data_IF_744646984685
#
_entry.id   IF_744646984685
#
_cell.length_a   1.000
_cell.length_b   1.000
_cell.length_c   1.000
_cell.angle_alpha   90.00
_cell.angle_beta   90.00
_cell.angle_gamma   90.00
#
_symmetry.space_group_name_H-M   'P 1'
#
loop_
_entity.id
_entity.type
_entity.pdbx_description
1 polymer ?
#
# COMPACT_ATOMS: atom_id res chain seq x y z
N UNK A 1 34.24 -1.36 -56.30
CA UNK A 1 34.38 -1.08 -54.74
C UNK A 1 32.39 -1.33 -54.88
N UNK A 2 32.36 -2.69 -54.65
CA UNK A 2 31.60 -3.54 -53.73
C UNK A 2 30.41 -2.81 -52.92
N UNK A 3 29.40 -2.76 -53.06
CA UNK A 3 28.46 -4.08 -52.65
C UNK A 3 28.35 -4.12 -51.13
N UNK A 4 27.27 -4.45 -50.54
CA UNK A 4 25.83 -4.78 -50.37
C UNK A 4 25.04 -5.04 -49.67
N UNK A 5 23.71 -5.23 -49.15
CA UNK A 5 22.90 -5.56 -48.06
C UNK A 5 23.39 -6.78 -46.98
N UNK A 6 22.81 -6.62 -46.17
CA UNK A 6 21.54 -7.32 -45.52
C UNK A 6 21.23 -7.85 -44.20
N UNK A 7 20.17 -8.13 -44.35
CA UNK A 7 19.16 -8.10 -43.21
C UNK A 7 20.11 -9.18 -41.89
N UNK A 8 20.33 -8.90 -40.66
CA UNK A 8 20.62 -10.22 -39.42
C UNK A 8 19.12 -10.80 -39.09
N UNK A 9 19.08 -11.70 -39.79
CA UNK A 9 18.37 -13.26 -39.24
C UNK A 9 19.11 -13.66 -38.22
N UNK A 10 18.18 -14.05 -36.37
CA UNK A 10 18.63 -14.55 -36.03
C UNK A 10 19.23 -15.80 -36.47
N UNK A 11 20.27 -16.59 -35.77
CA UNK A 11 20.61 -18.33 -35.55
C UNK A 11 19.71 -18.61 -33.78
N UNK A 12 19.38 -18.79 -33.81
CA UNK A 12 18.59 -20.24 -32.27
C UNK A 12 19.33 -21.24 -32.96
N UNK A 13 20.42 -21.55 -32.11
CA UNK A 13 20.72 -23.24 -31.60
C UNK A 13 21.97 -23.13 -30.67
N UNK A 14 22.07 -23.83 -29.15
CA UNK A 14 22.84 -23.86 -28.90
C UNK A 14 22.27 -25.34 -27.86
N UNK A 15 22.60 -26.53 -28.57
CA UNK A 15 22.10 -28.01 -28.41
C UNK A 15 22.37 -28.19 -26.71
N UNK A 16 21.61 -28.67 -26.17
CA UNK A 16 22.14 -29.29 -24.43
C UNK A 16 22.66 -30.90 -24.76
N UNK A 17 23.94 -31.05 -24.45
CA UNK A 17 24.13 -32.35 -24.76
C UNK A 17 24.80 -32.06 -22.96
N UNK A 18 24.31 -33.01 -21.96
CA UNK A 18 25.02 -33.45 -20.41
C UNK A 18 26.37 -33.98 -20.27
N UNK A 19 27.03 -34.20 -19.20
CA UNK A 19 28.25 -34.65 -18.45
C UNK A 19 29.18 -33.89 -18.69
N UNK A 20 30.48 -33.76 -17.61
CA UNK A 20 30.06 -34.49 -15.94
C UNK A 20 30.98 -33.27 -15.16
N UNK A 21 31.10 -33.67 -13.75
CA UNK A 21 31.85 -32.82 -12.51
C UNK A 21 33.38 -33.16 -13.10
N UNK A 22 34.68 -32.34 -13.06
CA UNK A 22 35.80 -31.77 -12.32
C UNK A 22 36.56 -30.79 -13.01
N UNK A 23 36.00 -29.42 -11.97
CA UNK A 23 37.00 -28.00 -12.56
C UNK A 23 38.15 -27.67 -13.28
N UNK A 24 37.61 -26.21 -14.06
CA UNK A 24 38.39 -24.92 -13.98
C UNK A 24 37.31 -23.74 -13.33
N UNK A 25 37.96 -23.32 -12.14
CA UNK A 25 37.66 -21.90 -12.01
C UNK A 25 37.83 -21.48 -13.34
N UNK A 26 36.89 -20.34 -14.17
CA UNK A 26 36.77 -19.60 -14.81
C UNK A 26 36.86 -18.11 -14.50
N UNK A 27 37.59 -16.93 -15.37
CA UNK A 27 37.87 -15.46 -14.48
C UNK A 27 36.45 -14.98 -14.76
N UNK A 28 35.72 -14.07 -14.17
CA UNK A 28 34.43 -13.20 -13.84
C UNK A 28 35.20 -12.26 -14.93
N UNK A 29 34.37 -11.98 -16.10
CA UNK A 29 34.24 -11.43 -17.35
C UNK A 29 34.29 -10.06 -16.77
N UNK A 30 33.21 -9.74 -15.80
CA UNK A 30 33.42 -7.77 -15.36
C UNK A 30 34.43 -7.70 -14.67
N UNK A 31 35.10 -8.53 -13.29
CA UNK A 31 36.03 -7.83 -12.75
C UNK A 31 37.16 -9.07 -12.50
N UNK A 32 37.28 -10.18 -13.43
CA UNK A 32 38.69 -10.95 -13.31
C UNK A 32 38.31 -11.92 -11.76
N UNK A 33 37.94 -11.91 -10.92
CA UNK A 33 37.44 -12.50 -9.74
C UNK A 33 37.44 -14.17 -10.28
N UNK A 34 37.73 -15.34 -9.66
CA UNK A 34 37.61 -16.42 -9.84
C UNK A 34 35.85 -16.85 -9.70
N UNK A 35 35.31 -17.41 -11.02
CA UNK A 35 34.08 -17.56 -11.06
C UNK A 35 33.97 -19.04 -11.79
N UNK A 36 33.05 -19.91 -10.93
CA UNK A 36 32.13 -21.02 -10.95
C UNK A 36 31.58 -21.44 -12.24
N UNK A 37 30.49 -20.45 -12.16
CA UNK A 37 29.46 -20.20 -13.10
C UNK A 37 28.91 -19.06 -13.84
N UNK A 38 27.75 -19.36 -15.28
CA UNK A 38 27.77 -18.53 -15.59
C UNK A 38 26.37 -17.79 -15.15
N UNK A 39 26.26 -16.31 -14.84
CA UNK A 39 25.39 -15.58 -13.99
C UNK A 39 24.68 -15.24 -14.88
N UNK A 40 23.33 -14.43 -15.57
CA UNK A 40 22.48 -14.34 -16.25
C UNK A 40 23.19 -14.04 -17.70
N UNK A 41 23.67 -15.38 -17.70
CA UNK A 41 24.33 -15.27 -19.33
C UNK A 41 25.76 -15.35 -19.34
N UNK A 42 26.59 -15.04 -18.55
CA UNK A 42 27.95 -14.62 -18.51
C UNK A 42 29.01 -14.73 -17.21
N UNK A 43 29.73 -15.87 -17.83
CA UNK A 43 30.98 -16.09 -16.45
C UNK A 43 31.06 -15.05 -15.46
N UNK A 44 30.52 -15.10 -14.07
CA UNK A 44 31.32 -13.86 -13.40
C UNK A 44 31.10 -14.49 -11.77
N UNK A 45 31.51 -13.43 -11.34
CA UNK A 45 31.63 -14.11 -9.65
C UNK A 45 30.68 -13.95 -9.27
N UNK A 46 30.53 -14.18 -7.80
CA UNK A 46 29.01 -13.90 -6.82
C UNK A 46 28.98 -12.71 -6.88
N UNK A 47 29.98 -12.03 -6.22
CA UNK A 47 29.89 -10.46 -6.08
C UNK A 47 29.15 -9.86 -7.76
N UNK A 48 29.41 -9.85 -8.74
CA UNK A 48 28.91 -9.62 -10.18
C UNK A 48 28.01 -9.79 -10.31
N UNK A 49 27.70 -11.22 -10.01
CA UNK A 49 25.92 -11.51 -9.82
C UNK A 49 24.77 -10.89 -8.96
N UNK A 50 25.21 -10.41 -7.83
CA UNK A 50 24.79 -10.13 -7.25
C UNK A 50 24.34 -8.57 -7.21
N UNK A 51 25.49 -7.83 -7.97
CA UNK A 51 25.60 -6.17 -8.21
C UNK A 51 24.49 -6.44 -9.80
N UNK A 52 24.58 -7.06 -10.17
CA UNK A 52 24.03 -7.32 -11.64
C UNK A 52 21.89 -7.66 -11.20
N UNK A 53 22.10 -8.53 -10.34
CA UNK A 53 20.56 -8.64 -9.80
C UNK A 53 20.43 -7.15 -9.41
N UNK A 54 20.96 -6.61 -8.67
CA UNK A 54 20.44 -5.36 -7.84
C UNK A 54 20.16 -3.96 -8.50
N UNK A 55 20.98 -3.77 -9.65
CA UNK A 55 20.76 -2.82 -10.52
C UNK A 55 20.61 -3.14 -11.84
N UNK A 56 20.42 -3.85 -12.59
CA UNK A 56 19.95 -4.32 -13.80
C UNK A 56 18.40 -3.52 -14.46
N UNK A 57 17.59 -3.41 -13.43
CA UNK A 57 16.75 -2.79 -13.70
C UNK A 57 16.42 -1.11 -13.29
N UNK A 58 17.22 -1.12 -12.39
CA UNK A 58 17.22 0.16 -11.93
C UNK A 58 17.95 1.45 -13.35
N UNK A 59 17.09 2.45 -13.70
CA UNK A 59 17.04 3.71 -14.50
C UNK A 59 18.48 3.73 -14.80
N UNK A 60 19.70 3.32 -15.54
CA UNK A 60 21.29 3.74 -15.85
C UNK A 60 21.11 5.16 -15.70
N UNK A 61 20.43 6.07 -16.18
CA UNK A 61 20.87 7.66 -15.73
C UNK A 61 20.81 8.54 -14.65
N UNK A 62 20.41 7.03 -13.36
CA UNK A 62 20.55 7.52 -12.11
C UNK A 62 22.05 7.42 -12.05
N UNK A 63 22.63 6.34 -12.32
CA UNK A 63 24.29 5.92 -12.15
C UNK A 63 24.91 6.87 -12.84
N UNK A 64 25.92 8.21 -12.27
CA UNK A 64 26.66 8.88 -12.72
C UNK A 64 27.88 8.57 -12.33
N UNK A 65 28.58 8.39 -13.28
CA UNK A 65 29.91 8.11 -13.25
C UNK A 65 30.87 9.48 -12.67
N UNK A 66 31.67 9.31 -11.58
CA UNK A 66 32.52 10.39 -11.33
C UNK A 66 34.11 10.86 -11.88
N UNK A 67 33.98 9.54 -12.84
CA UNK A 67 35.31 9.28 -13.39
C UNK A 67 35.86 9.16 -14.64
N UNK A 68 34.63 10.49 -15.15
CA UNK A 68 34.36 10.10 -17.12
C UNK A 68 34.15 8.75 -17.67
N UNK A 69 33.60 8.29 -17.27
CA UNK A 69 32.95 7.10 -18.01
C UNK A 69 33.45 5.82 -18.44
N UNK A 70 34.85 5.85 -18.17
CA UNK A 70 35.65 4.92 -18.56
C UNK A 70 36.78 3.88 -17.29
N UNK A 71 36.14 4.02 -16.15
CA UNK A 71 36.55 3.31 -15.31
C UNK A 71 36.87 2.02 -15.18
N UNK A 72 37.93 1.78 -15.11
CA UNK A 72 38.68 0.15 -15.07
C UNK A 72 38.17 -0.83 -14.17
N UNK A 73 37.28 -1.58 -14.52
CA UNK A 73 36.61 -2.88 -13.36
C UNK A 73 37.20 -3.79 -13.26
N UNK A 74 38.50 -4.24 -12.13
CA UNK A 74 39.07 -5.11 -11.41
C UNK A 74 38.46 -5.67 -10.28
N UNK A 75 39.18 -6.59 -9.47
CA UNK A 75 38.71 -7.54 -8.34
C UNK A 75 38.60 -6.35 -7.33
N UNK A 76 39.79 -5.66 -7.65
CA UNK A 76 39.72 -4.93 -5.88
C UNK A 76 39.37 -3.52 -6.08
N UNK A 77 38.43 -2.92 -6.86
CA UNK A 77 38.31 -1.74 -7.37
C UNK A 77 36.81 -1.71 -8.23
N UNK A 78 36.16 -2.83 -7.88
CA UNK A 78 34.78 -3.12 -9.19
C UNK A 78 33.91 -2.16 -8.34
N UNK A 79 33.85 -2.02 -6.71
CA UNK A 79 33.25 -1.14 -6.25
C UNK A 79 32.83 0.01 -6.37
N UNK A 80 34.06 0.60 -7.52
CA UNK A 80 34.56 2.15 -6.83
C UNK A 80 33.40 3.08 -8.02
N UNK A 81 32.95 2.41 -8.80
CA UNK A 81 31.69 2.69 -9.70
C UNK A 81 30.67 2.12 -10.35
N UNK A 82 29.54 2.22 -9.81
CA UNK A 82 28.40 1.10 -10.02
C UNK A 82 28.00 1.47 -11.35
N UNK A 83 28.33 2.85 -12.05
CA UNK A 83 27.68 3.22 -13.13
C UNK A 83 28.71 2.38 -14.30
N UNK A 84 30.42 2.57 -13.94
CA UNK A 84 30.87 1.55 -14.99
C UNK A 84 30.51 -0.13 -14.99
N UNK A 85 30.43 -0.35 -14.06
CA UNK A 85 30.44 -1.75 -13.81
C UNK A 85 29.35 -2.52 -13.99
N UNK A 86 27.92 -1.78 -14.34
CA UNK A 86 26.84 -1.85 -14.78
C UNK A 86 26.98 -1.77 -16.05
N UNK A 87 27.68 -0.83 -16.35
CA UNK A 87 27.40 -0.90 -17.81
C UNK A 87 28.40 -1.70 -18.77
N UNK A 88 29.19 -2.02 -18.12
CA UNK A 88 30.55 -3.35 -18.23
C UNK A 88 29.45 -4.51 -18.40
N UNK A 89 28.55 -5.26 -17.31
CA UNK A 89 27.76 -6.30 -17.34
C UNK A 89 26.77 -6.45 -18.28
N UNK A 90 26.60 -5.00 -19.00
CA UNK A 90 25.56 -5.22 -19.98
C UNK A 90 26.09 -5.56 -21.11
N UNK A 91 27.34 -5.04 -21.39
CA UNK A 91 27.86 -5.13 -22.40
C UNK A 91 28.81 -6.05 -22.60
N UNK A 92 29.46 -7.44 -21.63
CA UNK A 92 29.55 -8.90 -21.82
C UNK A 92 28.13 -9.42 -21.83
N UNK A 93 27.42 -8.99 -22.07
CA UNK A 93 25.50 -9.80 -22.41
C UNK A 93 24.86 -10.45 -21.51
N UNK A 94 25.26 -9.88 -19.95
CA UNK A 94 24.41 -9.94 -18.85
C UNK A 94 22.53 -9.46 -19.28
N UNK A 95 22.27 -10.74 -19.06
CA UNK A 95 20.49 -9.97 -19.11
C UNK A 95 19.74 -10.53 -18.00
N UNK A 96 18.77 -10.09 -17.72
CA UNK A 96 17.72 -10.26 -16.76
C UNK A 96 16.64 -11.74 -17.15
N UNK A 97 16.57 -11.82 -18.59
CA UNK A 97 15.90 -12.80 -19.02
C UNK A 97 16.13 -13.89 -18.79
N UNK A 98 17.44 -14.03 -18.61
CA UNK A 98 17.62 -15.77 -18.96
C UNK A 98 17.85 -16.45 -17.67
N UNK A 99 17.05 -16.30 -16.35
CA UNK A 99 17.49 -17.23 -15.07
C UNK A 99 15.77 -18.22 -15.81
N UNK A 100 16.37 -19.47 -15.74
CA UNK A 100 15.12 -20.86 -15.50
C UNK A 100 15.55 -21.30 -14.52
N UNK A 101 15.15 -21.59 -12.82
CA UNK A 101 15.63 -22.77 -12.50
C UNK A 101 15.36 -24.12 -12.61
N UNK A 102 16.40 -25.03 -12.72
CA UNK A 102 16.42 -26.65 -13.19
C UNK A 102 16.50 -27.44 -12.18
N UNK A 103 14.81 -28.14 -12.10
CA UNK A 103 14.25 -29.41 -11.89
C UNK A 103 14.82 -29.69 -10.38
N UNK A 104 13.92 -31.01 -10.29
CA UNK A 104 13.71 -31.06 -8.61
C UNK A 104 13.78 -32.59 -7.72
N UNK A 105 13.71 -32.58 -6.51
CA UNK A 105 13.09 -33.56 -5.85
C UNK A 105 11.71 -33.79 -5.38
N UNK A 106 11.30 -35.10 -5.58
CA UNK A 106 9.83 -35.40 -4.90
C UNK A 106 9.79 -35.80 -3.49
N UNK A 107 8.99 -35.79 -3.01
CA UNK A 107 8.88 -36.98 -1.85
C UNK A 107 7.18 -36.89 -1.68
N UNK A 108 6.33 -37.95 -1.86
CA UNK A 108 5.21 -37.85 -1.78
C UNK A 108 4.74 -38.01 -0.50
N UNK A 109 3.78 -37.77 0.06
CA UNK A 109 2.36 -37.91 0.55
C UNK A 109 0.95 -37.40 0.62
N UNK A 110 -0.18 -37.60 0.32
CA UNK A 110 -1.10 -37.72 0.25
C UNK A 110 -1.68 -37.12 1.41
N UNK A 111 -2.04 -35.96 2.14
CA UNK A 111 -3.48 -36.03 2.38
C UNK A 111 -4.36 -34.25 2.78
N UNK A 112 -4.91 -34.19 2.53
CA UNK A 112 -6.56 -33.12 2.90
C UNK A 112 -5.85 -31.59 2.15
N UNK A 113 -6.61 -30.84 1.46
CA UNK A 113 -6.82 -29.52 1.60
C UNK A 113 -7.06 -28.74 2.61
N UNK A 114 -5.71 -28.01 3.41
CA UNK A 114 -6.56 -26.68 3.97
C UNK A 114 -5.47 -25.68 3.34
N UNK A 115 -6.54 -24.79 2.60
CA UNK A 115 -5.65 -23.76 2.07
C UNK A 115 -6.07 -22.73 2.80
N UNK A 116 -4.19 -22.51 3.44
CA UNK A 116 -3.76 -21.08 4.14
C UNK A 116 -3.49 -20.27 2.95
N UNK A 117 -3.79 -19.25 3.40
CA UNK A 117 -3.86 -18.18 2.02
C UNK A 117 -2.10 -18.05 2.71
N UNK A 118 -1.70 -17.85 1.29
CA UNK A 118 0.20 -17.91 0.96
C UNK A 118 0.30 -16.32 0.96
N UNK A 119 -0.78 -15.27 1.26
CA UNK A 119 -0.44 -13.59 1.27
C UNK A 119 0.34 -13.07 2.39
N UNK A 120 0.90 -13.92 3.32
CA UNK A 120 1.20 -13.05 4.73
C UNK A 120 2.88 -13.73 4.52
N UNK A 121 3.38 -14.54 3.55
CA UNK A 121 5.09 -14.91 3.49
C UNK A 121 6.10 -13.74 2.48
N UNK A 122 4.81 -13.63 1.10
CA UNK A 122 5.60 -12.58 0.39
C UNK A 122 5.79 -10.50 1.00
N UNK A 123 5.20 -10.37 2.16
CA UNK A 123 4.72 -9.13 2.46
C UNK A 123 5.83 -9.05 3.75
N UNK A 124 6.35 -9.70 4.43
CA UNK A 124 7.90 -10.02 5.05
C UNK A 124 8.67 -9.55 4.98
N UNK A 125 8.76 -9.96 3.19
CA UNK A 125 10.11 -10.29 2.72
C UNK A 125 10.83 -8.59 2.46
N UNK A 126 9.91 -7.68 2.07
CA UNK A 126 10.11 -6.33 1.23
C UNK A 126 11.01 -5.66 2.72
N UNK A 127 10.42 -6.27 4.02
CA UNK A 127 11.28 -5.13 5.30
C UNK A 127 12.47 -5.30 5.53
N UNK A 128 12.95 -6.50 5.28
CA UNK A 128 14.32 -7.03 5.63
C UNK A 128 15.96 -7.15 5.01
N UNK A 129 15.78 -6.44 3.73
CA UNK A 129 16.77 -5.62 3.02
C UNK A 129 17.30 -4.30 3.05
N UNK A 130 17.84 -3.70 3.68
CA UNK A 130 19.05 -2.70 4.01
C UNK A 130 19.44 -2.49 5.33
N UNK A 131 21.12 -2.31 5.64
CA UNK A 131 21.61 -1.49 6.56
C UNK A 131 23.10 -1.03 6.52
N UNK A 132 23.92 -0.04 6.93
CA UNK A 132 22.99 0.62 8.39
C UNK A 132 23.58 1.95 8.35
N UNK A 133 22.54 2.74 9.23
CA UNK A 133 21.80 2.31 10.13
C UNK A 133 20.90 3.21 10.86
N UNK A 134 19.91 3.57 10.02
CA UNK A 134 18.60 4.65 10.39
C UNK A 134 17.08 3.90 10.65
N UNK A 135 17.16 2.48 10.98
CA UNK A 135 15.51 1.81 11.35
C UNK A 135 14.98 2.72 12.56
N UNK A 136 14.57 3.74 12.82
CA UNK A 136 14.01 4.16 13.83
C UNK A 136 13.11 3.34 14.37
N UNK A 137 12.20 2.09 13.61
CA UNK A 137 11.44 1.38 13.29
C UNK A 137 11.54 0.43 14.44
N UNK A 138 11.31 -0.05 15.37
CA UNK A 138 11.46 -1.33 15.85
C UNK A 138 10.62 -2.62 15.71
N UNK A 139 10.82 -3.65 15.39
CA UNK A 139 9.95 -4.70 15.38
C UNK A 139 8.19 -5.09 15.54
N UNK A 140 8.21 -4.14 16.79
CA UNK A 140 6.97 -3.62 17.08
C UNK A 140 6.31 -2.89 16.55
N UNK A 141 6.69 -2.00 16.04
CA UNK A 141 6.36 -0.80 15.31
C UNK A 141 6.37 -1.23 13.63
N UNK A 142 6.84 -2.38 13.18
CA UNK A 142 6.91 -2.58 11.96
C UNK A 142 5.67 -3.67 12.04
N UNK A 143 4.90 -4.51 13.30
CA UNK A 143 3.79 -4.89 13.35
C UNK A 143 2.77 -4.25 13.38
N UNK A 144 3.10 -3.21 13.94
CA UNK A 144 2.11 -2.07 14.03
C UNK A 144 1.61 -1.53 12.61
N UNK A 145 2.70 -1.14 11.58
CA UNK A 145 2.51 -0.37 10.51
C UNK A 145 1.85 -1.51 9.41
N UNK A 146 2.36 -2.76 9.85
CA UNK A 146 1.67 -4.04 8.95
C UNK A 146 0.39 -4.28 8.97
N UNK A 147 -0.28 -4.24 10.29
CA UNK A 147 -1.70 -4.14 10.59
C UNK A 147 -2.23 -3.20 10.75
N UNK A 148 -1.91 -1.40 10.94
CA UNK A 148 -2.54 -0.71 10.19
C UNK A 148 -2.89 -0.31 8.68
N UNK A 149 -2.22 -0.81 8.02
CA UNK A 149 -2.08 -1.16 6.30
C UNK A 149 -3.32 -2.01 5.98
N UNK A 150 -3.01 -3.20 6.92
CA UNK A 150 -3.85 -4.45 6.43
C UNK A 150 -5.38 -4.10 7.00
N UNK A 151 -5.82 -3.58 7.85
CA UNK A 151 -7.03 -3.35 8.48
C UNK A 151 -7.89 -2.75 7.20
N UNK A 152 -7.50 -1.68 6.05
CA UNK A 152 -8.15 -1.31 5.50
C UNK A 152 -8.34 -2.28 4.20
N UNK A 153 -9.98 -2.40 3.80
CA UNK A 153 -9.42 -3.50 2.59
C UNK A 153 -10.34 -2.37 1.58
N UNK A 154 -10.21 -2.19 0.27
CA UNK A 154 -10.76 -1.36 -0.88
C UNK A 154 -11.62 -2.53 -1.93
N UNK A 155 -11.17 -3.48 -1.82
CA UNK A 155 -11.72 -4.25 -2.92
C UNK A 155 -13.26 -4.50 -3.33
N UNK A 156 -14.47 -4.33 -2.25
CA UNK A 156 -15.55 -4.34 -2.55
C UNK A 156 -16.11 -2.92 -2.79
N UNK A 157 -15.32 -2.06 -2.64
CA UNK A 157 -15.52 -0.59 -3.31
C UNK A 157 -15.04 -0.41 -4.00
N UNK A 158 -14.21 -1.08 -4.73
CA UNK A 158 -13.67 -1.14 -6.03
C UNK A 158 -14.17 -2.16 -6.83
N UNK A 159 -14.81 -2.88 -6.53
CA UNK A 159 -15.90 -3.73 -7.38
C UNK A 159 -16.94 -2.71 -8.07
N UNK A 160 -17.35 -2.18 -6.95
CA UNK A 160 -18.65 -1.57 -6.91
C UNK A 160 -18.70 -0.34 -7.92
N UNK A 161 -17.45 0.78 -7.73
CA UNK A 161 -17.27 1.56 -8.59
C UNK A 161 -16.70 1.81 -9.88
N UNK A 162 -16.26 0.34 -10.15
CA UNK A 162 -15.84 0.36 -11.33
C UNK A 162 -17.40 -0.31 -12.39
N UNK A 163 -18.25 -0.89 -11.25
CA UNK A 163 -19.27 -1.12 -12.36
C UNK A 163 -20.13 -0.01 -12.24
N UNK A 164 -20.01 0.68 -11.63
CA UNK A 164 -21.15 2.46 -11.66
C UNK A 164 -20.37 3.12 -12.79
N UNK A 165 -18.86 2.87 -13.36
CA UNK A 165 -18.51 3.67 -14.30
C UNK A 165 -18.75 2.93 -15.39
N UNK A 166 -18.74 1.80 -15.68
CA UNK A 166 -18.91 0.64 -16.74
C UNK A 166 -20.14 0.68 -17.30
N UNK A 167 -21.32 0.86 -15.89
CA UNK A 167 -22.80 1.21 -16.52
C UNK A 167 -23.10 2.95 -16.85
N UNK A 168 -22.23 3.54 -16.40
CA UNK A 168 -22.52 5.07 -16.77
C UNK A 168 -21.63 4.95 -18.33
N UNK A 169 -21.03 4.70 -18.59
CA UNK A 169 -20.06 4.66 -20.37
C UNK A 169 -21.40 3.70 -21.24
N UNK A 170 -21.93 3.36 -20.74
CA UNK A 170 -23.20 1.96 -21.63
C UNK A 170 -23.91 3.14 -22.40
N UNK A 171 -24.32 4.18 -21.85
CA UNK A 171 -25.40 5.22 -22.37
C UNK A 171 -26.46 4.83 -22.48
N UNK A 172 -26.98 4.08 -20.91
CA UNK A 172 -28.22 3.64 -20.80
C UNK A 172 -28.85 4.86 -20.11
N UNK A 173 -30.22 5.27 -20.40
CA UNK A 173 -30.62 6.08 -19.43
C UNK A 173 -30.44 5.95 -18.05
N UNK A 174 -30.66 6.72 -16.96
CA UNK A 174 -30.11 6.42 -15.95
C UNK A 174 -31.76 5.44 -15.35
N UNK A 175 -31.48 4.34 -14.55
CA UNK A 175 -32.36 3.74 -14.37
C UNK A 175 -32.12 3.56 -12.29
N UNK A 176 -33.86 2.83 -11.97
CA UNK A 176 -33.47 2.27 -10.93
C UNK A 176 -32.34 1.72 -10.28
N UNK A 177 -31.67 1.15 -11.42
CA UNK A 177 -30.43 0.12 -10.66
C UNK A 177 -29.38 0.57 -10.84
N UNK A 178 -29.16 1.70 -11.52
CA UNK A 178 -27.64 2.73 -11.20
C UNK A 178 -27.99 3.36 -10.06
N UNK A 179 -29.48 3.98 -9.88
CA UNK A 179 -29.03 4.43 -8.31
C UNK A 179 -29.01 3.50 -7.00
N UNK A 180 -29.41 1.72 -7.11
CA UNK A 180 -29.35 1.19 -6.58
C UNK A 180 -28.03 1.16 -6.37
N UNK A 181 -27.85 0.58 -7.27
CA UNK A 181 -25.85 0.24 -7.67
C UNK A 181 -25.23 1.79 -6.52
N UNK A 182 -25.38 2.73 -6.80
CA UNK A 182 -24.81 3.88 -5.92
C UNK A 182 -25.23 4.06 -4.61
N UNK A 183 -26.61 3.77 -3.89
CA UNK A 183 -27.01 3.51 -2.43
C UNK A 183 -25.76 2.12 -2.31
N UNK A 184 -25.75 0.75 -2.86
CA UNK A 184 -25.15 0.01 -2.13
C UNK A 184 -23.61 0.37 -2.28
N UNK A 185 -23.33 1.23 -2.83
CA UNK A 185 -21.83 2.04 -3.07
C UNK A 185 -21.45 2.34 -1.66
N UNK A 186 -22.70 3.45 -1.51
CA UNK A 186 -22.28 4.44 -0.01
C UNK A 186 -22.49 3.18 1.36
N UNK A 187 -22.97 2.63 1.33
CA UNK A 187 -23.80 1.33 2.36
C UNK A 187 -22.32 0.57 2.46
N UNK A 188 -21.51 0.28 1.29
CA UNK A 188 -20.15 -0.33 1.15
C UNK A 188 -19.20 0.64 1.70
N UNK A 189 -18.94 1.68 2.11
CA UNK A 189 -18.16 2.89 2.44
C UNK A 189 -18.43 2.43 4.23
N UNK A 190 -19.65 2.60 4.74
CA UNK A 190 -19.85 2.63 6.38
C UNK A 190 -19.49 0.47 6.26
N UNK A 191 -19.67 -0.08 5.72
CA UNK A 191 -19.73 -1.48 5.69
C UNK A 191 -17.79 -1.76 6.04
N UNK A 192 -17.23 -1.09 5.32
CA UNK A 192 -16.07 -0.97 5.07
C UNK A 192 -14.80 -0.07 6.11
N UNK A 193 -15.62 1.10 6.85
CA UNK A 193 -15.53 1.59 8.16
C UNK A 193 -15.81 0.71 8.99
N UNK A 194 -16.89 -0.09 9.29
CA UNK A 194 -16.86 -1.43 10.64
C UNK A 194 -15.85 -2.27 10.61
N UNK A 195 -15.74 -2.63 9.05
CA UNK A 195 -14.77 -3.65 9.02
C UNK A 195 -13.29 -3.17 9.88
N UNK A 196 -12.69 -2.03 8.79
CA UNK A 196 -11.35 -0.92 9.47
C UNK A 196 -11.01 -1.18 10.69
N UNK A 197 -12.65 -0.47 11.62
CA UNK A 197 -12.47 0.09 13.24
C UNK A 197 -12.59 -1.26 14.09
N UNK A 198 -13.21 -2.71 13.90
CA UNK A 198 -12.75 -3.73 14.48
C UNK A 198 -12.24 -4.39 14.28
N UNK A 199 -11.28 -4.13 12.90
CA UNK A 199 -9.94 -4.77 13.11
C UNK A 199 -8.60 -4.26 13.36
N UNK A 200 -9.19 -2.56 14.31
CA UNK A 200 -7.89 -2.00 14.39
C UNK A 200 -7.79 -2.78 16.28
N UNK A 201 -6.75 -3.48 16.35
CA UNK A 201 -6.60 -4.15 17.39
C UNK A 201 -6.49 -2.78 18.93
N UNK A 202 -6.30 -1.86 18.59
CA UNK A 202 -5.46 -1.00 20.13
C UNK A 202 -6.91 0.07 20.11
N UNK A 203 -8.06 0.16 19.35
CA UNK A 203 -9.01 0.40 19.47
C UNK A 203 -10.06 -0.96 20.64
N UNK A 204 -10.23 -1.69 20.16
CA UNK A 204 -11.02 -3.25 20.55
C UNK A 204 -10.50 -3.73 22.11
N UNK A 205 -9.26 -3.06 22.34
CA UNK A 205 -8.67 -2.95 23.83
C UNK A 205 -8.88 -1.92 24.71
N UNK A 206 -9.98 -0.85 24.12
CA UNK A 206 -10.25 0.29 24.84
C UNK A 206 -11.29 -0.12 26.25
N UNK A 207 -11.60 0.51 26.68
CA UNK A 207 -12.69 0.11 27.50
C UNK A 207 -13.64 0.63 27.13
N UNK A 208 -15.11 -0.28 27.46
CA UNK A 208 -16.65 -0.03 26.47
C UNK A 208 -17.01 1.63 27.19
N UNK A 209 -16.61 2.25 27.68
CA UNK A 209 -16.78 3.84 27.67
C UNK A 209 -15.78 4.42 26.36
N UNK A 210 -14.98 4.39 26.39
CA UNK A 210 -13.71 4.89 25.45
C UNK A 210 -14.05 4.24 23.75
N UNK A 211 -14.41 3.03 24.06
CA UNK A 211 -14.88 2.36 22.65
C UNK A 211 -15.92 2.71 22.09
N UNK A 212 -17.23 3.15 22.91
CA UNK A 212 -18.34 4.16 22.50
C UNK A 212 -18.08 5.17 21.58
N UNK A 213 -17.20 5.77 22.40
CA UNK A 213 -17.06 7.35 22.01
C UNK A 213 -16.16 7.57 20.98
N UNK A 214 -14.84 6.85 20.82
CA UNK A 214 -14.21 6.32 19.78
C UNK A 214 -14.56 5.85 18.27
N UNK A 215 -15.72 5.01 18.86
CA UNK A 215 -16.88 4.41 17.35
C UNK A 215 -17.57 5.06 16.56
N UNK A 216 -18.11 6.18 17.59
CA UNK A 216 -19.05 6.97 16.61
C UNK A 216 -17.88 8.08 16.11
N UNK A 217 -16.59 9.01 16.40
CA UNK A 217 -16.38 9.48 15.66
C UNK A 217 -15.46 8.64 14.65
N UNK A 218 -15.15 7.86 15.05
CA UNK A 218 -13.94 7.05 13.98
C UNK A 218 -15.07 6.75 12.85
N UNK A 219 -16.46 6.30 12.87
CA UNK A 219 -17.53 6.03 11.78
C UNK A 219 -17.49 7.36 10.92
N UNK A 220 -17.91 8.54 11.48
CA UNK A 220 -17.67 9.88 10.62
C UNK A 220 -16.53 10.37 10.08
N UNK A 221 -15.46 10.04 10.95
CA UNK A 221 -14.05 10.29 10.42
C UNK A 221 -13.77 9.61 9.02
N UNK A 222 -13.75 7.90 9.46
CA UNK A 222 -13.47 6.95 8.23
C UNK A 222 -14.26 7.16 6.80
N UNK A 223 -15.68 6.92 7.72
CA UNK A 223 -16.83 6.99 6.01
C UNK A 223 -16.24 8.53 5.35
N UNK A 224 -16.74 9.30 5.78
CA UNK A 224 -16.22 10.79 5.36
C UNK A 224 -14.68 10.25 4.30
N UNK A 225 -13.69 10.17 5.18
CA UNK A 225 -12.54 10.11 4.60
C UNK A 225 -12.25 8.81 3.50
N UNK A 226 -12.72 7.76 3.40
CA UNK A 226 -13.18 6.42 2.71
C UNK A 226 -13.92 7.18 1.39
N UNK A 227 -15.06 7.82 1.59
CA UNK A 227 -16.05 7.93 0.80
C UNK A 227 -14.98 8.90 0.14
N UNK A 228 -14.94 10.23 0.52
CA UNK A 228 -14.18 10.89 -0.70
C UNK A 228 -13.08 10.80 -1.32
N UNK A 229 -12.29 9.70 -0.94
CA UNK A 229 -10.92 8.98 -1.09
C UNK A 229 -11.60 8.42 -2.27
N UNK A 230 -12.09 7.27 -2.32
CA UNK A 230 -12.70 6.11 -3.23
C UNK A 230 -13.07 6.80 -4.53
N UNK A 231 -14.09 8.18 -4.12
CA UNK A 231 -15.29 8.79 -5.04
C UNK A 231 -13.57 9.43 -6.15
N UNK A 232 -13.08 9.75 -5.25
CA UNK A 232 -11.60 10.45 -6.44
C UNK A 232 -11.03 9.57 -6.69
N UNK A 233 -10.70 8.50 -6.24
CA UNK A 233 -9.64 7.70 -6.55
C UNK A 233 -10.30 7.12 -8.14
N UNK A 234 -11.44 6.31 -8.14
CA UNK A 234 -12.02 6.04 -9.17
C UNK A 234 -12.84 6.77 -10.22
N UNK A 235 -12.73 8.21 -9.96
CA UNK A 235 -12.93 9.56 -11.10
C UNK A 235 -14.99 8.97 -11.19
N UNK A 236 -15.64 9.12 -9.91
CA UNK A 236 -16.76 8.88 -9.63
C UNK A 236 -17.97 10.70 -9.89
N UNK A 237 -16.92 11.56 -9.57
CA UNK A 237 -17.25 12.81 -9.69
C UNK A 237 -17.50 13.08 -11.05
N UNK A 238 -16.77 12.37 -11.97
CA UNK A 238 -16.91 12.80 -13.10
C UNK A 238 -18.25 12.11 -13.51
N UNK A 239 -18.71 11.09 -13.23
CA UNK A 239 -20.14 11.16 -13.95
C UNK A 239 -21.07 11.59 -13.51
N UNK A 240 -21.43 12.22 -14.40
CA UNK A 240 -23.04 13.25 -14.43
C UNK A 240 -23.54 12.49 -13.45
N UNK A 241 -24.46 11.60 -13.70
CA UNK A 241 -25.19 10.38 -13.06
C UNK A 241 -25.36 10.30 -11.66
N UNK A 242 -23.97 10.14 -11.18
CA UNK A 242 -23.25 9.75 -9.97
C UNK A 242 -23.25 11.22 -9.46
N UNK A 243 -22.79 12.40 -9.74
CA UNK A 243 -23.24 13.57 -9.13
C UNK A 243 -24.28 14.00 -9.09
N UNK A 244 -25.20 13.88 -9.66
CA UNK A 244 -26.94 14.05 -9.42
C UNK A 244 -27.84 13.27 -8.24
N UNK A 245 -26.85 11.91 -8.00
CA UNK A 245 -27.74 11.01 -7.26
C UNK A 245 -26.70 11.69 -6.07
N UNK A 246 -25.67 11.54 -5.65
CA UNK A 246 -25.14 12.22 -4.57
C UNK A 246 -25.06 13.56 -4.18
N UNK A 247 -25.63 14.54 -4.90
CA UNK A 247 -25.89 15.61 -4.62
C UNK A 247 -27.78 15.79 -4.15
N UNK A 248 -28.55 14.64 -4.51
CA UNK A 248 -29.67 14.73 -3.87
C UNK A 248 -29.56 13.72 -2.82
N UNK A 249 -28.46 13.44 -2.22
CA UNK A 249 -28.30 12.93 -1.00
C UNK A 249 -27.99 13.34 0.17
N UNK A 250 -26.95 14.22 -0.16
CA UNK A 250 -25.67 15.04 0.55
C UNK A 250 -26.05 16.55 0.50
N UNK A 251 -27.12 16.97 -0.63
CA UNK A 251 -26.55 18.28 -0.99
C UNK A 251 -25.52 18.82 -1.13
N UNK A 252 -26.19 20.28 -2.20
CA UNK A 252 -25.04 20.92 -3.25
C UNK A 252 -23.39 21.18 -1.94
N UNK A 253 -23.72 21.76 -0.90
CA UNK A 253 -22.70 22.21 0.14
C UNK A 253 -21.94 21.14 -0.18
N UNK A 254 -22.41 19.62 0.45
CA UNK A 254 -21.47 18.87 1.17
C UNK A 254 -20.46 18.28 -0.33
N UNK A 255 -21.47 18.17 -1.25
CA UNK A 255 -20.48 17.82 -2.56
C UNK A 255 -19.35 18.85 -3.03
N UNK A 256 -20.20 20.21 -2.26
CA UNK A 256 -18.89 20.96 -3.30
C UNK A 256 -17.53 20.75 -1.94
N UNK A 257 -17.81 20.88 -0.74
CA UNK A 257 -16.98 21.09 -0.13
C UNK A 257 -15.97 19.46 -0.49
N UNK A 258 -16.65 18.36 -0.71
CA UNK A 258 -15.96 16.87 -0.58
C UNK A 258 -15.06 17.02 -2.13
N UNK A 259 -15.06 18.16 -2.93
CA UNK A 259 -14.64 18.57 -4.63
C UNK A 259 -13.84 19.43 -3.78
N UNK A 260 -13.66 20.20 -2.81
CA UNK A 260 -12.74 21.27 -2.39
C UNK A 260 -11.77 20.35 -1.94
N UNK A 261 -11.64 19.15 -0.76
CA UNK A 261 -10.92 18.49 -0.33
C UNK A 261 -9.93 17.69 -1.18
N UNK A 262 -10.83 16.93 -2.07
CA UNK A 262 -10.24 16.22 -2.81
C UNK A 262 -8.80 17.16 -3.20
N UNK A 263 -8.78 18.33 -3.65
CA UNK A 263 -7.41 18.95 -3.77
C UNK A 263 -6.13 18.68 -2.55
N UNK A 264 -5.96 18.13 -2.14
CA UNK A 264 -5.56 18.06 -1.00
C UNK A 264 -5.36 16.04 -0.46
N UNK A 265 -6.26 14.97 -1.58
CA UNK A 265 -5.55 13.76 -1.11
C UNK A 265 -4.34 13.80 -1.92
N UNK A 266 -3.51 12.67 -1.32
CA UNK A 266 -2.64 12.18 -1.70
C UNK A 266 -2.73 10.98 -2.42
N UNK A 267 -2.15 11.06 -3.91
CA UNK A 267 -2.67 9.65 -4.82
C UNK A 267 -2.18 8.69 -4.30
N UNK A 268 -1.31 8.20 -3.62
CA UNK A 268 -0.37 7.22 -2.76
C UNK A 268 -1.40 6.34 -1.86
N UNK A 269 -1.90 5.36 -2.11
CA UNK A 269 -2.44 4.36 -1.18
C UNK A 269 -2.23 4.22 0.12
N UNK A 270 -1.08 4.18 -0.07
CA UNK A 270 0.15 3.84 1.65
C UNK A 270 -0.33 4.90 2.54
N UNK A 271 0.26 6.35 1.79
CA UNK A 271 -0.26 7.56 2.60
C UNK A 271 -1.81 7.54 2.63
N UNK A 272 -2.57 6.89 1.90
CA UNK A 272 -4.13 7.47 2.40
C UNK A 272 -4.58 6.11 3.60
N UNK A 273 -3.94 5.08 3.64
CA UNK A 273 -3.86 3.91 4.14
C UNK A 273 -3.35 4.47 5.83
N UNK A 274 -2.48 5.02 6.02
CA UNK A 274 -1.52 5.71 6.88
C UNK A 274 -2.35 6.59 7.87
N UNK A 275 -2.84 7.57 6.98
CA UNK A 275 -3.94 8.98 7.43
C UNK A 275 -5.05 8.08 8.00
N UNK A 276 -5.33 7.48 7.65
CA UNK A 276 -6.91 6.43 8.03
C UNK A 276 -6.71 6.36 9.43
N UNK A 277 -5.57 6.04 9.88
CA UNK A 277 -4.95 5.44 11.18
C UNK A 277 -4.88 6.35 11.87
N UNK A 278 -4.76 7.86 11.60
CA UNK A 278 -4.62 9.31 12.74
C UNK A 278 -6.44 9.65 13.00
N UNK A 279 -6.56 9.70 11.50
CA UNK A 279 -8.18 10.13 11.75
C UNK A 279 -9.16 9.66 12.45
N UNK A 280 -8.85 7.99 12.56
CA UNK A 280 -10.17 7.48 13.36
C UNK A 280 -10.00 7.51 14.79
N UNK A 281 -8.65 8.24 15.32
CA UNK A 281 -9.06 8.47 16.68
C UNK A 281 -9.43 9.77 16.84
N UNK A 282 -9.17 11.07 15.84
CA UNK A 282 -9.08 12.13 15.90
C UNK A 282 -10.17 13.10 15.97
N UNK A 283 -10.00 13.87 17.48
CA UNK A 283 -11.70 14.39 18.06
C UNK A 283 -12.20 15.81 16.88
N UNK A 284 -11.84 15.59 16.10
CA UNK A 284 -12.42 16.92 14.75
C UNK A 284 -13.43 16.80 15.07
N UNK A 285 -14.20 15.88 15.40
CA UNK A 285 -16.05 15.76 15.42
C UNK A 285 -16.52 16.64 16.46
N UNK A 286 -15.69 17.02 17.41
CA UNK A 286 -16.30 17.31 18.57
C UNK A 286 -16.69 18.46 18.72
N UNK A 287 -16.29 19.50 17.98
CA UNK A 287 -16.61 21.10 17.58
C UNK A 287 -17.93 21.68 17.38
N UNK A 288 -18.96 19.88 16.77
CA UNK A 288 -20.28 20.80 16.32
C UNK A 288 -21.19 19.64 17.31
N UNK A 289 -21.18 18.47 17.75
CA UNK A 289 -22.34 18.16 18.85
C UNK A 289 -22.54 18.75 19.85
N UNK A 290 -23.57 19.25 20.44
CA UNK A 290 -23.17 20.51 21.16
C UNK A 290 -24.02 19.39 22.52
N UNK A 291 -24.42 18.29 22.67
CA UNK A 291 -24.99 17.81 23.28
C UNK A 291 -24.66 16.61 24.00
N UNK A 292 -23.21 16.08 23.71
CA UNK A 292 -22.53 15.24 24.86
C UNK A 292 -22.11 16.09 25.98
N UNK A 293 -22.54 16.10 27.23
CA UNK A 293 -22.31 16.53 28.37
C UNK A 293 -20.50 16.05 28.50
N UNK A 294 -19.75 17.30 28.36
CA UNK A 294 -18.35 17.27 28.78
C UNK A 294 -17.98 17.02 30.27
N UNK A 295 -18.10 15.61 30.49
CA UNK A 295 -17.16 14.90 31.72
C UNK A 295 -16.58 13.96 31.20
N UNK A 296 -15.50 14.58 30.86
CA UNK A 296 -13.65 13.53 30.98
C UNK A 296 -13.68 12.43 30.24
N UNK A 297 -13.35 11.86 29.10
CA UNK A 297 -12.13 11.75 29.02
C UNK A 297 -11.28 11.90 27.68
N UNK A 298 -10.48 13.16 27.74
CA UNK A 298 -9.06 12.29 26.82
C UNK A 298 -8.43 11.42 27.66
N UNK A 299 -9.17 10.41 27.11
CA UNK A 299 -8.90 9.00 27.76
C UNK A 299 -7.25 9.00 27.52
N UNK A 300 -6.23 9.11 28.49
CA UNK A 300 -4.51 9.28 28.10
C UNK A 300 -4.52 7.92 27.64
N UNK A 301 -5.13 7.15 27.79
CA UNK A 301 -4.86 5.76 26.49
C UNK A 301 -5.41 6.29 25.35
N UNK A 302 -6.16 6.88 24.75
CA UNK A 302 -6.51 7.48 23.15
C UNK A 302 -5.55 8.61 22.29
N UNK A 303 -5.18 8.98 23.34
CA UNK A 303 -4.01 9.95 22.76
C UNK A 303 -2.84 9.72 22.90
N UNK A 304 -2.23 8.37 23.81
CA UNK A 304 -0.98 7.80 23.80
C UNK A 304 -1.22 6.80 22.60
N UNK A 305 -2.17 6.09 21.74
CA UNK A 305 -2.63 5.57 20.50
C UNK A 305 -2.50 6.28 19.66
N UNK A 306 -2.80 7.80 19.62
CA UNK A 306 -3.08 8.87 18.53
C UNK A 306 -1.11 8.73 18.46
N UNK A 307 -0.80 9.49 19.35
CA UNK A 307 0.76 9.76 19.24
C UNK A 307 1.71 8.41 18.71
N UNK A 308 1.49 7.27 19.29
CA UNK A 308 1.83 5.93 19.45
C UNK A 308 1.86 5.90 17.38
N UNK A 309 0.87 5.88 16.97
CA UNK A 309 0.56 6.12 15.35
C UNK A 309 1.27 6.98 14.83
N UNK A 310 1.39 8.57 15.42
CA UNK A 310 2.21 9.43 14.54
C UNK A 310 3.58 9.33 14.50
N UNK A 311 3.77 8.86 15.66
CA UNK A 311 5.33 8.47 15.54
C UNK A 311 5.80 7.72 14.91
N UNK A 312 5.13 6.23 14.51
CA UNK A 312 5.26 5.26 13.67
C UNK A 312 5.20 5.84 12.17
N UNK A 313 4.27 6.67 12.00
CA UNK A 313 3.97 6.93 10.89
C UNK A 313 5.36 7.95 10.33
N UNK A 314 5.64 8.66 10.97
CA UNK A 314 6.78 9.55 10.50
C UNK A 314 8.00 9.02 10.63
N UNK A 315 8.47 8.32 11.48
CA UNK A 315 9.48 6.87 11.59
C UNK A 315 9.49 6.33 10.31
N UNK A 316 8.16 5.61 9.76
CA UNK A 316 8.15 5.15 8.34
C UNK A 316 8.26 5.85 7.24
N UNK A 317 7.55 6.99 6.86
CA UNK A 317 7.99 7.84 5.86
C UNK A 317 9.68 8.31 5.74
N UNK A 318 10.14 8.58 6.70
CA UNK A 318 11.65 9.07 7.07
C UNK A 318 12.03 7.78 6.34
N UNK A 319 12.10 6.60 6.63
CA UNK A 319 12.46 5.11 6.41
C UNK A 319 12.60 4.97 5.33
N UNK A 320 10.94 5.57 4.57
CA UNK A 320 10.61 4.98 2.77
C UNK A 320 10.95 6.11 1.46
N UNK A 321 11.12 7.32 2.04
CA UNK A 321 11.05 8.30 1.35
C UNK A 321 12.26 9.74 1.42
N UNK A 322 12.60 9.38 2.86
CA UNK A 322 14.19 10.09 3.48
C UNK A 322 13.44 11.54 4.06
N UNK A 323 14.12 12.82 4.81
CA UNK A 323 13.91 13.19 5.63
C UNK A 323 12.70 14.39 4.73
N UNK A 324 13.48 15.00 3.84
CA UNK A 324 12.29 16.43 3.20
C UNK A 324 10.99 15.48 2.12
N UNK A 325 11.21 14.09 1.93
CA UNK A 325 9.57 14.14 1.53
C UNK A 325 8.98 13.17 2.36
N UNK A 326 9.20 13.05 3.13
CA UNK A 326 8.49 12.72 4.21
C UNK A 326 8.19 13.92 5.00
N UNK A 327 8.58 15.06 5.36
CA UNK A 327 8.22 16.40 5.53
C UNK A 327 7.35 16.99 4.73
N UNK A 328 7.14 16.67 3.27
CA UNK A 328 5.74 16.67 2.57
C UNK A 328 4.68 16.16 2.83
N UNK A 329 5.08 14.10 2.92
CA UNK A 329 3.88 13.60 2.96
C UNK A 329 3.30 13.79 4.14
N UNK A 330 3.72 13.67 5.67
CA UNK A 330 3.52 14.02 6.64
C UNK A 330 2.57 15.56 6.38
N UNK A 331 3.05 16.58 5.83
CA UNK A 331 2.31 17.82 5.92
C UNK A 331 0.94 17.53 4.56
N UNK A 332 1.39 17.16 3.56
CA UNK A 332 -0.17 16.59 3.20
C UNK A 332 -1.50 15.67 3.88
N UNK A 333 -0.94 14.76 4.44
CA UNK A 333 -1.78 14.11 5.66
C UNK A 333 -2.73 15.30 6.70
N UNK A 334 -1.52 15.66 7.52
CA UNK A 334 -2.11 16.65 8.13
C UNK A 334 -2.69 18.07 7.61
N UNK A 335 -2.64 18.25 6.28
CA UNK A 335 -3.59 19.34 5.72
C UNK A 335 -4.71 18.30 5.09
N UNK A 336 -5.17 17.16 4.68
CA UNK A 336 -5.91 16.38 4.38
C UNK A 336 -7.09 16.60 5.22
N UNK A 337 -6.24 16.00 6.30
CA UNK A 337 -7.52 15.64 7.53
C UNK A 337 -7.38 17.17 8.30
N UNK A 338 -7.17 18.01 8.34
CA UNK A 338 -7.70 19.86 8.35
C UNK A 338 -9.08 19.95 7.36
N UNK A 339 -8.46 19.60 6.26
CA UNK A 339 -9.13 19.60 4.94
C UNK A 339 -10.57 19.11 5.58
N UNK A 340 -10.94 17.78 5.77
CA UNK A 340 -11.77 17.14 6.09
C UNK A 340 -12.47 17.53 7.17
N UNK A 341 -12.06 18.16 7.82
CA UNK A 341 -13.05 18.95 8.96
C UNK A 341 -14.14 19.89 9.03
N UNK A 342 -13.91 20.31 7.75
CA UNK A 342 -14.47 21.43 6.91
C UNK A 342 -16.00 20.71 6.07
N UNK A 343 -15.91 19.46 6.06
CA UNK A 343 -16.46 18.53 4.78
C UNK A 343 -17.48 18.04 5.73
N UNK A 344 -16.82 17.70 7.09
CA UNK A 344 -17.46 16.79 8.30
C UNK A 344 -19.46 17.19 8.66
N UNK A 345 -19.02 18.28 8.65
CA UNK A 345 -19.99 19.35 9.49
C UNK A 345 -21.27 19.29 8.28
N UNK A 346 -21.41 19.21 6.88
CA UNK A 346 -22.39 19.39 5.99
C UNK A 346 -22.88 17.68 5.83
N UNK A 347 -21.51 16.77 6.24
CA UNK A 347 -21.82 15.79 5.57
C UNK A 347 -22.81 15.24 6.51
N UNK A 348 -22.14 15.24 8.03
CA UNK A 348 -23.23 14.70 9.35
C UNK A 348 -24.56 15.13 9.12
N UNK A 349 -25.18 16.31 8.46
CA UNK A 349 -26.70 16.96 8.42
C UNK A 349 -27.27 15.92 7.12
N UNK A 350 -26.99 15.46 6.41
CA UNK A 350 -27.07 14.37 5.78
C UNK A 350 -28.10 13.56 6.11
N UNK A 351 -29.64 13.04 6.20
CA UNK A 351 -29.97 11.84 6.88
C UNK A 351 -29.76 10.77 6.69
N UNK A 352 -29.28 10.47 5.36
CA UNK A 352 -28.82 9.32 4.84
C UNK A 352 -27.59 8.71 5.88
N UNK A 353 -26.71 9.72 5.67
CA UNK A 353 -25.22 9.63 6.80
C UNK A 353 -25.89 9.20 7.84
N UNK A 354 -26.74 10.29 8.72
CA UNK A 354 -26.65 10.04 10.03
C UNK A 354 -27.92 8.62 10.25
N UNK A 355 -28.43 8.14 9.64
CA UNK A 355 -28.78 6.88 9.52
C UNK A 355 -27.86 5.60 9.33
N UNK A 356 -26.49 5.92 8.49
CA UNK A 356 -25.73 4.66 7.92
C UNK A 356 -24.67 4.81 9.36
N UNK A 357 -24.22 5.73 9.60
CA UNK A 357 -23.40 5.97 10.73
C UNK A 357 -23.86 5.35 12.19
N UNK A 358 -25.28 5.58 12.53
CA UNK A 358 -26.19 5.48 13.53
C UNK A 358 -25.90 3.50 13.34
N UNK A 359 -26.60 3.23 12.26
CA UNK A 359 -26.38 1.32 12.06
C UNK A 359 -25.13 1.05 12.25
N UNK A 360 -23.81 1.69 11.74
CA UNK A 360 -22.47 1.46 11.59
C UNK A 360 -22.34 1.05 13.09
N UNK A 361 -22.56 1.96 13.80
CA UNK A 361 -22.12 2.14 15.55
C UNK A 361 -22.23 1.08 16.04
N UNK A 362 -24.16 1.20 16.30
CA UNK A 362 -24.46 0.04 16.96
C UNK A 362 -24.24 -1.35 16.32
N UNK A 363 -24.14 -1.98 15.18
CA UNK A 363 -23.33 -3.34 14.57
C UNK A 363 -22.45 -3.43 15.04
N UNK A 364 -21.06 -2.57 15.07
CA UNK A 364 -20.27 -2.51 15.63
C UNK A 364 -19.88 -3.09 17.01
N UNK A 365 -20.69 -1.89 17.79
CA UNK A 365 -20.63 -2.21 18.83
C UNK A 365 -21.18 -3.60 19.55
N UNK A 366 -22.37 -3.81 19.05
CA UNK A 366 -22.71 -4.94 19.46
C UNK A 366 -22.04 -6.45 18.80
N UNK A 367 -21.09 -6.23 18.09
CA UNK A 367 -20.16 -7.05 17.57
C UNK A 367 -19.13 -7.37 18.56
N UNK A 368 -18.29 -6.26 18.62
CA UNK A 368 -17.13 -5.81 19.79
C UNK A 368 -17.49 -6.23 21.11
N UNK A 369 -18.84 -6.41 21.61
CA UNK A 369 -19.18 -6.67 23.02
C UNK A 369 -19.31 -8.50 22.40
N UNK A 370 -19.64 -9.14 21.48
CA UNK A 370 -19.83 -10.88 21.58
C UNK A 370 -18.64 -11.15 21.46
N UNK A 371 -17.53 -10.36 20.97
CA UNK A 371 -16.20 -11.08 21.05
C UNK A 371 -15.62 -10.91 22.26
N UNK A 372 -15.71 -9.76 23.32
CA UNK A 372 -15.27 -9.70 24.72
C UNK A 372 -16.31 -10.78 25.48
N UNK A 373 -17.36 -11.30 25.15
CA UNK A 373 -17.46 -11.86 25.56
C UNK A 373 -17.49 -13.44 25.63
N UNK A 374 -16.97 -13.75 24.48
CA UNK A 374 -16.15 -14.83 23.90
C UNK A 374 -14.90 -14.83 24.53
N UNK A 375 -14.04 -13.99 24.47
CA UNK A 375 -12.71 -13.99 25.67
C UNK A 375 -12.90 -14.71 26.76
N UNK A 376 -14.13 -13.70 27.24
CA UNK A 376 -14.58 -14.42 28.93
C UNK A 376 -14.25 -15.78 28.69
N UNK A 377 -15.31 -16.48 27.98
CA UNK A 377 -16.01 -17.89 27.96
C UNK A 377 -14.60 -18.44 28.00
N UNK A 378 -14.30 -18.02 26.95
CA UNK A 378 -12.56 -19.36 26.48
C UNK A 378 -11.61 -19.02 27.72
N UNK A 379 -11.34 -18.16 28.10
CA UNK A 379 -10.26 -18.07 29.22
C UNK A 379 -10.46 -18.23 30.90
N UNK A 380 -11.97 -19.15 30.96
CA UNK A 380 -12.50 -19.70 32.01
C UNK A 380 -12.53 -21.19 32.10
#
# INVERSE_FOLDING_TARGET
MLTTNTTLNFPLTIKTKPLTKKQNLSECRICGAPAQYANFGVVSCNSCKMFFKRNANIDQEIFKCNFGGKCEIKRDNHHMCTSCRLKKCFQYGMTTDKFRPSRPKKSKTKSLVKVEPRYQSEKFSILNSLKPDHSLLTTSQWTLLSNLYNSYDESQLSLLAKSLVDIHNSLQPINVTYQRLVENYLLAVYETTGKYVHLNGDICKLSFTDRSIVLRNAADNISCMVGAFTMHHFGLFSLDSFLKIITAIYGNRAISLTLWTMKFINPDIIIFKLALSLFILSKTTYIYSPDISIDSTNSSTIFHIQNKYAEVIWKYLNYRYGWYEAVKHYHSIVHWLVALTVLMDPAQTASKHVNNVDSLVELTEVTLILDDVEEIIETK
#
